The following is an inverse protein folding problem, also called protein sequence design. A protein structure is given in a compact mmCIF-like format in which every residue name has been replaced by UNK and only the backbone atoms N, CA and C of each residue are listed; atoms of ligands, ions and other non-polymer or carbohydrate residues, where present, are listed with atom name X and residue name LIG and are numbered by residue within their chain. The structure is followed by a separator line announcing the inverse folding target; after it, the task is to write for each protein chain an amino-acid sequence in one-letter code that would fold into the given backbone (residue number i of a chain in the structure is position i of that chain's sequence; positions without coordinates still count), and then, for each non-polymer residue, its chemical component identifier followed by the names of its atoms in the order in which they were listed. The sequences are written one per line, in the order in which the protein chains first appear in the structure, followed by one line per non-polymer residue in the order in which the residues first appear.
data_IF_847433365120
#
_entry.id   IF_847433365120
#
_cell.length_a   1.000
_cell.length_b   1.000
_cell.length_c   1.000
_cell.angle_alpha   90.00
_cell.angle_beta   90.00
_cell.angle_gamma   90.00
#
_symmetry.space_group_name_H-M   'P 1'
#
loop_
_entity.id
_entity.type
_entity.pdbx_description
1 polymer ?
#
# COMPACT_ATOMS: atom_id res chain seq x y z
N UNK A 1 0.61 -13.84 -10.42
CA UNK A 1 0.99 -12.95 -9.33
C UNK A 1 1.78 -12.27 -9.43
N UNK A 2 1.80 -10.50 -9.15
CA UNK A 2 2.62 -9.74 -9.53
C UNK A 2 2.96 -9.93 -7.76
N UNK A 3 4.40 -10.45 -7.70
CA UNK A 3 5.50 -9.66 -6.89
C UNK A 3 4.30 -11.43 -5.84
N UNK A 4 4.35 -10.80 -4.57
CA UNK A 4 3.55 -11.58 -3.17
C UNK A 4 1.81 -10.96 -3.02
N UNK A 5 2.05 -9.63 -3.57
CA UNK A 5 0.80 -9.09 -2.54
C UNK A 5 0.17 -8.59 -4.46
N UNK A 6 -0.10 -9.20 -5.26
CA UNK A 6 -0.93 -8.50 -6.62
C UNK A 6 -1.27 -9.36 -7.11
N UNK A 7 -2.50 -10.56 -7.66
CA UNK A 7 -3.09 -11.13 -8.26
C UNK A 7 -4.38 -9.94 -9.17
N UNK A 8 -3.58 -11.17 -10.36
CA UNK A 8 -4.10 -10.15 -11.72
C UNK A 8 -4.75 -11.51 -12.61
N UNK A 9 -5.84 -11.21 -13.45
CA UNK A 9 -6.46 -12.17 -14.34
C UNK A 9 -6.81 -11.35 -15.07
N UNK A 10 -6.13 -11.21 -16.59
CA UNK A 10 -6.84 -10.59 -17.61
C UNK A 10 -7.75 -11.08 -18.37
N UNK A 11 -8.63 -10.68 -19.07
CA UNK A 11 -9.96 -10.96 -19.53
C UNK A 11 -8.96 -11.32 -21.25
N UNK A 12 -9.35 -12.52 -21.60
CA UNK A 12 -8.41 -13.19 -23.18
C UNK A 12 -9.80 -13.79 -23.69
N UNK A 13 -11.04 -13.86 -23.30
CA UNK A 13 -12.23 -14.09 -24.24
C UNK A 13 -12.28 -13.14 -24.53
N UNK A 14 -13.65 -13.43 -25.89
CA UNK A 14 -14.20 -12.71 -27.15
C UNK A 14 -15.25 -12.74 -26.73
N UNK A 15 -15.84 -11.33 -26.07
CA UNK A 15 -17.45 -10.54 -25.60
C UNK A 15 -17.81 -11.63 -24.11
N UNK A 16 -16.86 -12.00 -23.18
CA UNK A 16 -17.39 -12.52 -21.80
C UNK A 16 -18.06 -11.40 -21.02
N UNK A 17 -19.46 -11.43 -20.70
CA UNK A 17 -20.23 -11.12 -20.01
C UNK A 17 -18.99 -10.98 -18.09
N UNK A 18 -18.58 -12.13 -17.87
CA UNK A 18 -17.98 -12.25 -16.36
C UNK A 18 -16.43 -12.84 -16.79
N UNK A 19 -15.61 -12.14 -15.79
CA UNK A 19 -14.77 -13.11 -15.71
C UNK A 19 -14.34 -13.79 -13.94
N UNK A 20 -14.36 -15.50 -14.14
CA UNK A 20 -14.37 -16.06 -13.09
C UNK A 20 -12.63 -16.31 -12.54
N UNK A 21 -12.34 -15.86 -11.31
CA UNK A 21 -11.20 -15.82 -10.31
C UNK A 21 -11.31 -16.63 -9.79
N UNK A 22 -10.00 -17.24 -9.49
CA UNK A 22 -10.10 -18.07 -7.84
C UNK A 22 -8.80 -17.71 -7.19
N UNK A 23 -9.25 -16.80 -5.89
CA UNK A 23 -8.91 -16.52 -5.08
C UNK A 23 -8.26 -17.33 -3.87
N UNK A 24 -6.70 -18.11 -3.96
CA UNK A 24 -6.00 -18.72 -3.52
C UNK A 24 -5.81 -18.19 -2.36
N UNK A 25 -5.30 -19.32 -1.33
CA UNK A 25 -4.47 -18.84 -0.23
C UNK A 25 -6.05 -19.47 0.76
N UNK A 26 -5.32 -20.45 1.90
CA UNK A 26 -6.69 -20.99 3.34
C UNK A 26 -5.99 -19.96 4.36
N UNK A 27 -7.67 -19.38 4.80
CA UNK A 27 -7.23 -18.21 6.03
C UNK A 27 -6.97 -16.66 5.85
N UNK A 28 -6.66 -16.85 4.02
CA UNK A 28 -6.03 -15.14 3.65
C UNK A 28 -7.44 -14.44 3.22
N UNK A 29 -7.10 -13.29 2.74
CA UNK A 29 -8.25 -12.26 2.55
C UNK A 29 -7.42 -11.55 1.16
N UNK A 30 -8.57 -11.09 0.46
CA UNK A 30 -7.98 -10.39 -1.17
C UNK A 30 -8.87 -9.36 -0.95
N UNK A 31 -8.36 -8.46 -1.35
CA UNK A 31 -9.22 -6.88 -1.74
C UNK A 31 -9.20 -6.84 -2.46
N UNK A 32 -10.28 -6.50 -3.45
CA UNK A 32 -11.00 -5.83 -4.87
C UNK A 32 -9.92 -4.42 -5.21
N UNK A 33 -9.56 -4.29 -5.94
CA UNK A 33 -8.22 -3.21 -6.59
C UNK A 33 -9.13 -2.00 -6.46
N UNK A 34 -9.97 -1.72 -7.27
CA UNK A 34 -11.22 -0.51 -8.02
C UNK A 34 -12.10 0.01 -6.38
N UNK A 35 -12.66 -1.54 -5.65
CA UNK A 35 -13.41 -1.30 -4.73
C UNK A 35 -13.14 -1.26 -3.32
N UNK A 36 -11.96 -1.91 -3.15
CA UNK A 36 -10.85 -1.88 -1.56
C UNK A 36 -12.02 -2.55 -0.39
N UNK A 37 -13.05 -3.72 -1.33
CA UNK A 37 -13.92 -4.44 -0.65
C UNK A 37 -13.24 -6.01 -0.34
N UNK A 38 -13.10 -6.22 1.00
CA UNK A 38 -12.92 -7.57 1.25
C UNK A 38 -13.15 -8.92 1.04
N UNK A 39 -12.69 -9.92 0.13
CA UNK A 39 -13.19 -11.29 -0.52
C UNK A 39 -12.29 -12.23 0.70
N UNK A 40 -12.76 -13.10 1.26
CA UNK A 40 -12.20 -14.00 1.67
C UNK A 40 -11.63 -14.87 0.51
N UNK A 41 -10.78 -16.03 1.19
CA UNK A 41 -10.20 -17.02 0.59
C UNK A 41 -10.20 -18.23 1.35
N UNK A 42 -10.20 -19.93 0.58
CA UNK A 42 -10.19 -19.87 -0.65
C UNK A 42 -11.58 -19.83 -1.72
N UNK A 43 -11.42 -19.47 -3.01
CA UNK A 43 -13.13 -19.65 -3.89
C UNK A 43 -12.76 -18.72 -4.85
N UNK A 44 -13.62 -18.94 -5.87
CA UNK A 44 -14.26 -18.45 -6.69
C UNK A 44 -15.07 -17.12 -6.78
N UNK A 45 -14.18 -15.65 -7.85
CA UNK A 45 -15.43 -14.63 -7.47
C UNK A 45 -15.57 -14.23 -9.13
N UNK A 46 -16.42 -13.59 -9.42
CA UNK A 46 -17.11 -13.34 -10.34
C UNK A 46 -17.38 -12.00 -10.53
N UNK A 47 -15.91 -11.55 -11.61
CA UNK A 47 -16.22 -9.77 -11.65
C UNK A 47 -17.19 -9.71 -13.32
N UNK A 48 -17.75 -8.70 -13.21
CA UNK A 48 -18.09 -7.96 -14.43
C UNK A 48 -17.54 -7.82 -15.53
N UNK A 49 -17.36 -8.37 -16.83
CA UNK A 49 -16.29 -8.47 -17.95
C UNK A 49 -16.82 -6.98 -18.48
N UNK A 50 -16.33 -5.73 -18.33
CA UNK A 50 -16.01 -4.53 -19.28
C UNK A 50 -15.06 -4.39 -19.89
N UNK A 51 -15.17 -3.47 -21.20
CA UNK A 51 -14.08 -3.25 -22.19
C UNK A 51 -12.81 -2.35 -21.08
N UNK A 52 -13.17 -2.02 -20.27
CA UNK A 52 -12.44 -1.64 -19.00
C UNK A 52 -11.87 -2.07 -17.88
N UNK A 53 -12.36 -3.60 -17.79
CA UNK A 53 -12.24 -4.00 -16.23
C UNK A 53 -11.04 -4.62 -16.19
N UNK A 54 -10.15 -4.89 -15.57
CA UNK A 54 -9.05 -5.18 -15.43
C UNK A 54 -8.96 -6.47 -13.67
N UNK A 55 -9.56 -7.32 -13.71
CA UNK A 55 -9.55 -8.09 -12.58
C UNK A 55 -8.22 -8.09 -11.95
N UNK A 56 -8.67 -7.49 -10.31
CA UNK A 56 -7.30 -7.44 -9.95
C UNK A 56 -7.77 -7.23 -8.48
N UNK A 57 -7.24 -8.17 -7.26
CA UNK A 57 -7.22 -8.39 -6.15
C UNK A 57 -5.56 -7.74 -5.79
N UNK A 58 -5.34 -7.36 -4.74
CA UNK A 58 -3.97 -7.22 -3.38
C UNK A 58 -4.59 -8.25 -2.19
N UNK A 59 -3.40 -9.21 -1.99
CA UNK A 59 -3.64 -9.83 -1.17
C UNK A 59 -3.46 -9.24 0.25
N UNK A 60 -4.04 -9.34 1.46
CA UNK A 60 -3.80 -9.10 2.24
C UNK A 60 -2.75 -9.44 3.19
N UNK A 61 -2.06 -8.42 4.08
CA UNK A 61 -0.91 -8.55 4.96
C UNK A 61 0.07 -7.86 3.55
N UNK A 62 -0.17 -7.06 3.22
CA UNK A 62 0.56 -6.68 1.97
C UNK A 62 0.44 -5.02 1.98
N UNK A 63 1.64 -4.29 1.39
CA UNK A 63 1.74 -2.96 1.31
C UNK A 63 1.98 -2.71 -0.19
N UNK A 64 1.78 -2.16 -0.96
CA UNK A 64 2.34 -1.63 -2.01
C UNK A 64 1.89 -0.38 -2.18
N UNK A 65 3.79 0.11 -2.55
CA UNK A 65 3.75 1.77 -2.98
C UNK A 65 3.64 2.01 -4.86
N UNK A 66 2.82 3.01 -4.95
CA UNK A 66 2.59 3.33 -5.89
C UNK A 66 3.06 4.77 -6.08
N UNK A 67 3.55 5.23 -7.56
CA UNK A 67 3.58 6.54 -7.66
C UNK A 67 2.53 6.85 -7.52
N UNK A 68 2.07 8.70 -7.39
CA UNK A 68 0.88 8.96 -7.58
C UNK A 68 0.35 9.20 -9.08
N UNK A 69 -0.86 9.53 -8.71
CA UNK A 69 -1.85 9.78 -10.06
C UNK A 69 -0.57 9.74 -11.22
N UNK A 70 -0.55 9.27 -12.47
CA UNK A 70 -0.31 8.91 -13.99
C UNK A 70 -0.67 10.58 -14.75
N UNK A 71 0.32 11.17 -14.41
CA UNK A 71 0.17 13.10 -15.31
C UNK A 71 0.97 12.96 -16.23
N UNK A 72 2.45 12.50 -16.10
CA UNK A 72 3.40 12.46 -16.89
C UNK A 72 3.29 11.33 -18.09
N UNK A 73 4.29 12.05 -19.24
CA UNK A 73 4.58 10.77 -20.56
C UNK A 73 5.27 9.97 -20.45
N UNK A 74 6.24 10.14 -19.45
CA UNK A 74 7.23 8.72 -19.15
C UNK A 74 7.39 8.29 -17.55
N UNK A 75 7.87 7.29 -17.31
CA UNK A 75 8.69 6.95 -16.14
C UNK A 75 9.71 7.53 -15.75
N UNK A 76 10.73 8.47 -16.79
CA UNK A 76 11.64 9.46 -16.24
C UNK A 76 11.13 10.40 -15.76
N UNK A 77 9.99 11.29 -16.12
CA UNK A 77 9.53 12.48 -16.15
C UNK A 77 8.59 12.12 -14.32
N UNK A 78 8.50 10.77 -14.24
CA UNK A 78 7.47 10.35 -12.49
C UNK A 78 8.55 10.47 -11.41
N UNK A 79 9.94 9.79 -11.89
CA UNK A 79 10.91 9.64 -11.14
C UNK A 79 10.81 10.09 -9.52
N UNK A 80 10.50 11.49 -9.51
CA UNK A 80 10.17 12.28 -8.45
C UNK A 80 8.99 12.38 -8.30
N UNK A 81 8.33 11.56 -8.45
CA UNK A 81 6.72 11.83 -8.23
C UNK A 81 5.98 11.68 -7.36
N UNK A 82 5.05 12.08 -6.10
CA UNK A 82 4.65 11.38 -4.95
C UNK A 82 4.29 10.11 -5.17
N UNK A 83 4.37 9.22 -3.55
CA UNK A 83 4.15 7.99 -3.33
C UNK A 83 2.50 7.79 -3.01
N UNK A 84 1.67 6.84 -3.42
CA UNK A 84 0.71 6.68 -2.56
C UNK A 84 1.20 4.86 -2.02
N UNK A 85 0.51 4.89 -0.74
CA UNK A 85 0.56 3.68 -0.50
C UNK A 85 -0.51 2.60 0.15
N UNK A 86 -0.54 2.09 -0.53
CA UNK A 86 -1.88 0.28 -0.37
C UNK A 86 -1.69 -0.41 0.58
N UNK A 87 -2.38 -0.29 1.41
CA UNK A 87 -1.67 -0.94 3.09
C UNK A 87 -2.95 -2.34 2.75
N UNK A 88 -3.32 -3.41 2.95
CA UNK A 88 -4.35 -4.40 3.04
C UNK A 88 -4.15 -5.12 3.88
N UNK A 89 -4.81 -4.81 5.11
CA UNK A 89 -4.31 -5.97 6.43
C UNK A 89 -4.89 -7.29 6.05
N UNK A 90 -4.21 -8.17 7.41
CA UNK A 90 -3.94 -9.59 6.63
C UNK A 90 -5.51 -10.07 7.17
N UNK A 91 -5.38 -11.38 7.08
CA UNK A 91 -6.67 -12.04 7.77
C UNK A 91 -7.05 -11.46 9.26
N UNK A 92 -6.31 -11.53 9.82
CA UNK A 92 -6.56 -11.03 11.09
C UNK A 92 -6.76 -9.78 11.32
N UNK A 93 -6.42 -8.68 10.70
CA UNK A 93 -6.49 -7.49 11.06
C UNK A 93 -5.37 -6.82 11.72
N UNK A 94 -4.75 -7.27 12.08
CA UNK A 94 -3.01 -6.89 12.44
C UNK A 94 -2.19 -6.39 12.01
N UNK A 95 -1.54 -7.06 10.72
CA UNK A 95 -0.79 -6.92 10.48
C UNK A 95 -0.31 -7.05 8.74
N UNK A 96 0.30 -5.64 8.20
CA UNK A 96 0.71 -6.07 6.61
C UNK A 96 2.41 -5.12 6.87
N UNK A 97 3.22 -5.62 5.72
CA UNK A 97 4.65 -5.53 5.15
C UNK A 97 4.51 -5.39 3.41
N UNK A 98 5.42 -4.33 3.43
CA UNK A 98 5.56 -4.17 2.18
C UNK A 98 7.49 -3.37 2.14
N UNK A 99 7.69 -3.70 0.82
CA UNK A 99 8.96 -2.47 0.69
C UNK A 99 9.22 -1.81 -0.58
N UNK A 100 9.91 -0.74 -0.90
CA UNK A 100 9.95 -0.20 -1.29
C UNK A 100 11.41 -0.18 -1.71
N UNK A 101 12.19 0.09 -3.22
CA UNK A 101 13.45 0.28 -3.62
C UNK A 101 13.87 1.31 -4.48
N UNK A 102 14.51 2.52 -4.53
CA UNK A 102 14.82 3.51 -5.36
C UNK A 102 16.26 3.33 -5.44
N UNK A 103 16.64 3.58 -6.66
CA UNK A 103 18.03 4.39 -7.25
C UNK A 103 17.50 5.06 -8.51
N UNK A 104 18.55 5.62 -9.00
CA UNK A 104 18.63 6.27 -10.60
C UNK A 104 17.94 5.93 -11.65
N UNK A 105 17.59 4.43 -11.51
CA UNK A 105 17.27 3.80 -12.84
C UNK A 105 17.64 3.91 -13.68
N UNK A 106 19.64 4.34 -13.70
CA UNK A 106 20.22 4.34 -15.05
C UNK A 106 20.99 3.86 -15.26
N UNK A 107 22.32 3.90 -13.97
CA UNK A 107 23.60 3.44 -13.65
C UNK A 107 23.83 2.61 -12.55
N UNK A 108 25.09 2.68 -12.72
CA UNK A 108 25.64 0.94 -11.73
C UNK A 108 25.57 1.74 -10.36
N UNK A 109 24.92 2.71 -10.08
CA UNK A 109 25.28 3.75 -8.64
C UNK A 109 25.02 2.91 -7.30
N UNK A 110 23.80 2.43 -7.54
CA UNK A 110 23.58 0.59 -6.31
C UNK A 110 24.84 0.28 -5.95
N UNK A 111 25.56 -0.35 -6.88
CA UNK A 111 26.80 -0.86 -6.64
C UNK A 111 27.54 -0.01 -5.37
N UNK A 112 27.62 0.73 -5.60
CA UNK A 112 28.29 1.83 -4.58
C UNK A 112 27.80 2.23 -3.27
N UNK A 113 26.48 2.06 -3.25
CA UNK A 113 25.52 2.52 -2.36
C UNK A 113 24.30 3.56 -2.70
N UNK A 114 24.23 4.04 -3.73
CA UNK A 114 23.73 5.02 -4.33
C UNK A 114 22.21 4.13 -4.61
N UNK A 115 21.35 3.67 -3.43
CA UNK A 115 20.28 3.39 -3.71
C UNK A 115 19.19 3.68 -2.27
N UNK A 116 18.40 3.19 -2.27
CA UNK A 116 17.30 3.48 -1.07
C UNK A 116 16.43 2.41 -1.01
N UNK A 117 16.65 1.23 0.24
CA UNK A 117 15.28 0.06 0.60
C UNK A 117 14.68 0.81 2.14
N UNK A 118 13.68 0.58 1.64
CA UNK A 118 12.93 0.63 2.98
C UNK A 118 11.43 -0.19 2.96
N UNK A 119 11.13 -0.33 3.98
CA UNK A 119 10.63 -1.10 4.51
C UNK A 119 8.97 -0.18 5.30
N UNK A 120 7.98 -0.66 4.37
CA UNK A 120 6.52 -0.48 5.54
C UNK A 120 5.74 -1.14 5.89
N UNK A 121 5.31 -1.31 6.98
CA UNK A 121 4.76 -1.99 8.03
C UNK A 121 3.74 -1.71 8.69
N UNK A 122 2.41 -1.91 8.67
CA UNK A 122 1.63 -1.99 9.49
C UNK A 122 1.32 -2.81 10.72
N UNK A 123 1.25 -3.03 11.55
CA UNK A 123 1.06 -3.54 12.90
C UNK A 123 -0.14 -2.64 14.13
N UNK A 124 -1.21 -3.96 14.47
CA UNK A 124 -1.51 -3.85 15.86
C UNK A 124 -0.84 -4.06 16.87
N UNK A 125 -0.78 -3.15 17.80
CA UNK A 125 0.13 -3.17 19.01
C UNK A 125 -0.50 -3.68 19.83
N UNK A 126 -1.58 -3.59 20.20
CA UNK A 126 -2.57 -3.52 21.36
C UNK A 126 -3.71 -3.53 21.06
N UNK A 127 -5.17 -3.27 21.90
CA UNK A 127 -6.29 -3.49 21.26
C UNK A 127 -6.92 -1.91 20.82
N UNK A 128 -6.16 -0.78 21.87
CA UNK A 128 -6.50 0.43 21.21
C UNK A 128 -5.79 1.15 20.19
N UNK A 129 -4.39 0.50 20.01
CA UNK A 129 -3.08 0.97 19.09
C UNK A 129 -2.66 0.27 17.99
N UNK A 130 -2.73 0.74 16.62
CA UNK A 130 -2.06 0.51 15.50
C UNK A 130 -1.08 1.15 15.01
N UNK A 131 0.05 0.73 14.46
CA UNK A 131 1.07 1.53 14.21
C UNK A 131 1.48 1.62 12.28
N UNK A 132 1.37 2.70 12.01
CA UNK A 132 2.29 2.12 10.31
C UNK A 132 3.61 3.29 10.49
N UNK A 133 4.64 2.02 10.16
CA UNK A 133 6.21 2.66 10.41
C UNK A 133 6.57 2.64 9.00
N UNK A 134 7.46 3.46 8.78
CA UNK A 134 8.49 3.38 7.51
C UNK A 134 9.64 3.52 8.08
N UNK A 135 10.37 2.41 7.96
CA UNK A 135 12.03 2.20 8.20
C UNK A 135 13.01 1.61 7.79
N UNK A 136 14.36 2.54 7.29
CA UNK A 136 15.39 1.85 6.68
C UNK A 136 15.89 0.36 6.92
N UNK A 137 15.60 -0.17 5.37
CA UNK A 137 15.82 -1.78 5.89
C UNK A 137 17.80 -2.24 5.07
N UNK A 138 18.25 -1.42 4.79
CA UNK A 138 19.58 -1.21 4.54
C UNK A 138 20.21 -0.13 4.50
N UNK A 139 21.04 0.09 5.50
CA UNK A 139 21.50 0.67 6.24
C UNK A 139 23.10 1.52 5.10
N UNK A 140 23.28 0.62 4.17
CA UNK A 140 24.45 1.03 2.91
C UNK A 140 24.09 1.72 1.87
N UNK A 141 22.61 1.81 2.11
CA UNK A 141 21.70 2.73 0.57
C UNK A 141 21.57 4.13 1.38
N UNK A 142 22.28 4.79 0.56
CA UNK A 142 22.90 6.40 0.73
C UNK A 142 21.96 7.18 -0.32
N UNK A 143 21.22 6.42 -0.46
CA UNK A 143 20.45 7.60 -1.41
C UNK A 143 18.63 8.44 -0.16
N UNK A 144 18.91 9.48 0.02
CA UNK A 144 18.05 10.80 0.30
C UNK A 144 17.14 10.98 -0.86
N UNK A 145 15.70 11.42 -0.69
CA UNK A 145 15.22 11.48 -1.93
C UNK A 145 14.04 12.32 -1.08
N UNK A 146 13.64 13.96 -2.01
CA UNK A 146 12.67 14.16 -1.40
C UNK A 146 10.96 13.77 -2.03
N UNK A 147 11.04 12.85 -2.26
CA UNK A 147 9.76 12.31 -2.90
C UNK A 147 8.82 11.72 -1.56
N UNK A 148 7.59 12.70 -1.55
CA UNK A 148 6.94 12.45 -0.50
C UNK A 148 5.73 11.44 -0.37
N UNK A 149 5.18 11.36 0.58
CA UNK A 149 3.97 10.30 0.72
C UNK A 149 2.98 11.26 0.25
N UNK A 150 2.01 10.91 -0.61
CA UNK A 150 0.99 11.70 -0.75
C UNK A 150 -0.78 11.57 -0.08
N UNK A 151 -0.77 9.73 0.32
CA UNK A 151 -1.87 9.18 0.51
C UNK A 151 -1.29 8.18 1.29
N UNK A 152 -2.09 7.68 2.11
CA UNK A 152 -2.53 6.04 2.60
C UNK A 152 -3.72 5.53 2.55
N UNK A 153 -4.06 4.77 1.92
CA UNK A 153 -4.43 3.71 1.91
C UNK A 153 -4.56 2.47 3.29
N UNK A 154 -5.39 2.58 3.66
CA UNK A 154 -5.40 1.28 4.83
C UNK A 154 -6.64 0.35 4.14
N UNK A 155 -6.61 -1.12 3.68
CA UNK A 155 -8.06 -1.39 3.47
C UNK A 155 -8.08 -2.70 4.75
N UNK A 156 -9.11 -2.92 5.28
CA UNK A 156 -9.67 -3.59 6.00
C UNK A 156 -9.80 -3.33 7.45
N UNK A 157 -9.67 -2.16 7.69
CA UNK A 157 -10.07 -1.50 8.78
C UNK A 157 -10.78 -2.27 9.80
N UNK A 158 -10.78 -3.06 10.69
CA UNK A 158 -12.16 -3.21 11.28
C UNK A 158 -12.30 -2.46 12.64
N UNK A 159 -11.40 -1.89 12.76
CA UNK A 159 -11.66 -0.96 14.34
C UNK A 159 -11.99 0.22 14.11
N UNK A 160 -12.50 0.84 14.69
CA UNK A 160 -12.60 2.12 14.61
C UNK A 160 -11.99 3.33 15.00
N UNK A 161 -11.30 3.97 14.13
CA UNK A 161 -10.03 5.14 14.44
C UNK A 161 -10.69 6.16 14.98
N UNK A 162 -10.39 7.08 15.66
CA UNK A 162 -10.82 8.11 16.81
C UNK A 162 -9.61 9.09 16.16
N UNK A 163 -8.33 8.87 16.18
CA UNK A 163 -7.11 9.70 15.94
C UNK A 163 -5.96 9.13 15.71
N UNK A 164 -5.05 10.01 15.31
CA UNK A 164 -4.56 9.99 13.91
C UNK A 164 -3.20 10.80 14.63
N UNK A 165 -1.72 10.04 15.03
CA UNK A 165 -0.82 11.25 14.93
C UNK A 165 0.35 10.71 14.20
N UNK A 166 1.06 11.61 13.64
CA UNK A 166 2.91 11.05 12.84
C UNK A 166 3.22 11.52 13.92
N UNK A 167 4.73 10.87 14.03
CA UNK A 167 6.00 11.05 14.46
C UNK A 167 7.13 10.85 13.82
N UNK A 168 7.82 11.86 13.00
CA UNK A 168 8.95 12.27 12.42
C UNK A 168 10.11 12.48 13.04
N UNK A 169 11.23 12.60 12.21
CA UNK A 169 12.48 12.96 13.02
C UNK A 169 12.77 13.44 14.07
N UNK A 170 11.72 14.56 14.95
CA UNK A 170 12.03 15.27 16.04
C UNK A 170 10.86 14.27 17.29
N UNK A 171 10.31 13.22 16.62
CA UNK A 171 9.74 12.76 17.70
C UNK A 171 8.42 13.40 18.31
N UNK A 172 8.28 14.63 17.89
CA UNK A 172 6.90 15.47 18.57
C UNK A 172 5.64 15.36 17.63
N UNK A 173 4.85 14.84 18.30
CA UNK A 173 3.63 13.70 17.69
C UNK A 173 2.82 15.26 17.04
N UNK A 174 2.28 15.31 15.25
CA UNK A 174 1.68 15.54 14.76
C UNK A 174 0.23 15.03 14.56
N UNK A 175 -1.12 16.09 14.56
CA UNK A 175 -2.02 15.28 14.80
C UNK A 175 -2.48 15.20 13.26
N UNK A 176 -3.11 14.14 12.53
CA UNK A 176 -2.99 13.43 11.11
C UNK A 176 -4.78 13.66 10.74
N UNK A 177 -5.32 14.05 9.50
CA UNK A 177 -6.55 13.81 9.25
C UNK A 177 -6.93 12.47 8.72
N UNK A 178 -8.25 12.26 8.80
CA UNK A 178 -8.32 10.57 8.13
C UNK A 178 -9.76 10.70 7.52
N UNK A 179 -9.98 9.84 6.38
CA UNK A 179 -11.48 9.80 6.00
C UNK A 179 -11.45 8.11 6.40
N UNK A 180 -12.58 7.16 6.99
CA UNK A 180 -13.27 6.13 6.57
C UNK A 180 -14.33 5.79 6.73
N UNK A 181 -14.05 4.48 5.80
CA UNK A 181 -15.38 4.18 5.11
C UNK A 181 -15.96 3.13 5.89
N UNK A 182 -17.26 2.99 6.74
CA UNK A 182 -17.24 1.54 7.28
C UNK A 182 -17.90 0.64 6.45
N UNK A 183 -18.39 1.13 5.03
CA UNK A 183 -19.00 -0.23 4.33
C UNK A 183 -17.94 -0.69 3.44
N UNK A 184 -17.12 -0.03 3.02
CA UNK A 184 -15.65 -0.92 2.17
C UNK A 184 -14.56 -1.39 3.16
N UNK A 185 -14.48 -0.46 4.19
CA UNK A 185 -13.60 -0.61 5.70
C UNK A 185 -12.15 -0.43 5.15
N UNK A 186 -12.67 0.95 4.47
CA UNK A 186 -11.02 2.04 3.83
C UNK A 186 -11.00 3.14 4.71
N UNK A 187 -9.61 2.84 5.16
CA UNK A 187 -9.06 4.36 5.96
C UNK A 187 -8.50 5.21 4.60
N UNK A 188 -8.31 6.28 4.30
CA UNK A 188 -7.64 7.36 3.95
C UNK A 188 -6.64 8.30 4.64
N UNK A 189 -5.17 8.27 4.54
CA UNK A 189 -5.18 9.42 5.19
C UNK A 189 -3.96 10.18 4.01
N UNK A 190 -4.73 11.63 4.04
CA UNK A 190 -4.07 12.43 2.65
C UNK A 190 -3.32 13.60 3.40
N UNK A 191 -1.79 13.75 2.85
CA UNK A 191 -0.80 14.34 3.13
C UNK A 191 -0.51 14.46 4.17
N UNK A 192 0.20 12.91 5.05
CA UNK A 192 1.00 12.96 6.09
C UNK A 192 2.18 13.58 6.09
N UNK A 193 2.32 14.49 5.27
CA UNK A 193 3.64 15.16 5.33
C UNK A 193 5.21 14.88 5.83
N UNK A 194 5.12 13.61 4.80
CA UNK A 194 6.25 12.51 5.70
C UNK A 194 7.38 12.29 3.89
N UNK A 195 8.13 11.53 3.98
CA UNK A 195 9.02 11.80 3.16
C UNK A 195 9.56 10.04 2.75
N UNK A 196 9.14 9.32 1.60
CA UNK A 196 9.50 7.83 1.68
C UNK A 196 10.82 7.59 2.06
N UNK A 197 11.98 8.24 2.39
CA UNK A 197 13.35 7.90 2.59
C UNK A 197 13.22 8.60 3.77
N UNK A 198 12.60 8.89 4.78
CA UNK A 198 12.95 9.04 6.66
C UNK A 198 12.02 8.25 7.36
N UNK A 199 12.87 7.77 8.61
CA UNK A 199 12.00 7.36 9.35
C UNK A 199 10.70 8.22 9.22
N UNK A 200 9.75 7.02 9.63
CA UNK A 200 8.34 7.69 10.91
C UNK A 200 7.19 6.76 11.12
N UNK A 201 6.79 7.12 12.05
CA UNK A 201 5.46 6.29 12.92
C UNK A 201 4.08 7.16 12.89
N UNK A 202 3.49 6.26 12.40
CA UNK A 202 1.42 6.93 12.30
C UNK A 202 1.35 6.34 13.46
N UNK A 203 0.72 6.56 14.34
CA UNK A 203 -0.20 5.87 15.33
C UNK A 203 -1.48 5.86 15.29
N UNK A 204 -2.50 5.32 15.71
CA UNK A 204 -3.61 5.05 14.72
C UNK A 204 -4.62 4.48 16.23
N UNK A 205 -5.69 5.21 16.72
CA UNK A 205 -6.35 5.02 18.20
C UNK A 205 -7.49 4.92 17.99
N UNK A 206 -7.81 4.17 18.75
CA UNK A 206 -9.41 3.58 18.51
C UNK A 206 -10.39 3.25 19.67
#
# INVERSE_FOLDING_TARGET
MVGNALLVKPIIEKNPYQASLYLAGKREIWYDWETSKPRPSPGAVQNPATLKSIPMYQRGGTVIPLRAEVTKGSSKQMHEDPITLYIALNTKGDHANGTIYLDDGETYGYKKGEYAYWGIIFKKEHDYLHTIINKNLDKKGTLESDIMIEKIYVRGVKFFPRNAHIFLDDFTPEPLDFDYDRDTLLMEIRNPNAYITRDFRIDLHT
#
